data_IF_693935524618
#
_entry.id   IF_693935524618
#
_cell.length_a   1.000
_cell.length_b   1.000
_cell.length_c   1.000
_cell.angle_alpha   90.00
_cell.angle_beta   90.00
_cell.angle_gamma   90.00
#
_symmetry.space_group_name_H-M   'P 1'
#
loop_
_entity.id
_entity.type
_entity.pdbx_description
1 polymer ?
#
# COMPACT_ATOMS: atom_id res chain seq x y z
N UNK A 1 -0.63 2.54 20.23
CA UNK A 1 0.12 3.29 19.25
C UNK A 1 -0.46 3.79 18.50
N UNK A 2 -1.08 4.30 18.23
CA UNK A 2 -1.64 4.84 16.33
C UNK A 2 -0.47 5.39 15.80
N UNK A 3 0.15 4.94 14.73
CA UNK A 3 1.27 5.70 13.79
C UNK A 3 0.57 6.40 12.89
N UNK A 4 1.23 7.71 13.04
CA UNK A 4 0.47 8.76 12.10
C UNK A 4 1.84 8.88 10.89
N UNK A 5 1.49 7.18 9.93
CA UNK A 5 2.21 7.50 9.02
C UNK A 5 1.35 7.27 8.22
N UNK A 6 1.71 7.72 6.53
CA UNK A 6 0.26 7.84 5.97
C UNK A 6 0.30 6.95 5.49
N UNK A 7 -1.35 5.59 5.39
CA UNK A 7 -1.61 4.79 4.61
C UNK A 7 -1.81 5.24 3.20
N UNK A 8 -1.51 4.51 2.62
CA UNK A 8 -2.14 3.30 1.14
C UNK A 8 -2.37 2.37 0.95
N UNK A 9 -3.67 2.35 0.18
CA UNK A 9 -4.11 0.45 -0.32
C UNK A 9 -4.03 0.35 -1.79
N UNK A 10 -4.04 -0.56 -2.13
CA UNK A 10 -3.93 -0.93 -3.34
C UNK A 10 -4.46 -2.65 -3.65
N UNK A 11 -4.77 -3.06 -4.72
CA UNK A 11 -4.77 -4.63 -4.93
C UNK A 11 -4.38 -5.07 -6.32
N UNK A 12 -5.29 -5.66 -6.91
CA UNK A 12 -5.27 -6.42 -8.53
C UNK A 12 -5.48 -5.06 -9.17
N UNK A 13 -7.20 -4.87 -9.01
CA UNK A 13 -7.47 -4.24 -10.20
C UNK A 13 -8.06 -2.74 -9.26
N UNK A 14 -7.61 -2.58 -7.90
CA UNK A 14 -8.25 -1.37 -7.15
C UNK A 14 -9.61 -1.55 -6.54
N UNK A 15 -10.64 -2.86 -6.63
CA UNK A 15 -11.53 -2.66 -6.64
C UNK A 15 -11.86 -3.06 -4.67
N UNK A 16 -11.20 -3.92 -4.16
CA UNK A 16 -10.59 -4.26 -2.79
C UNK A 16 -10.42 -3.18 -2.22
N UNK A 17 -9.21 -2.36 -3.05
CA UNK A 17 -8.52 -1.58 -2.55
C UNK A 17 -9.45 -0.23 -1.89
N UNK A 18 -10.61 -0.22 -2.67
CA UNK A 18 -12.09 1.03 -2.69
C UNK A 18 -12.46 0.47 -1.74
N UNK A 19 -12.52 -0.79 -1.19
CA UNK A 19 -13.87 -1.16 0.05
C UNK A 19 -12.66 -0.68 1.45
N UNK A 20 -11.56 -1.28 0.87
CA UNK A 20 -10.38 -0.77 2.60
C UNK A 20 -10.39 0.19 2.47
N UNK A 21 -10.04 1.35 1.77
CA UNK A 21 -10.62 2.83 1.68
C UNK A 21 -11.46 3.23 2.62
N UNK A 22 -12.97 3.11 2.23
CA UNK A 22 -13.81 3.35 3.59
C UNK A 22 -13.84 2.67 4.60
N UNK A 23 -13.48 1.50 4.35
CA UNK A 23 -13.24 0.65 5.68
C UNK A 23 -12.22 1.41 7.10
N UNK A 24 -10.79 1.96 6.65
CA UNK A 24 -9.79 2.89 6.78
C UNK A 24 -10.29 3.77 7.20
N UNK A 25 -11.27 4.51 6.53
CA UNK A 25 -12.13 6.19 6.41
C UNK A 25 -13.27 6.16 8.09
N UNK A 26 -13.90 4.58 7.93
CA UNK A 26 -14.73 4.74 9.22
C UNK A 26 -13.69 4.10 10.13
N UNK A 27 -12.90 3.73 10.33
CA UNK A 27 -11.80 3.30 11.42
C UNK A 27 -10.64 4.81 11.66
N UNK A 28 -11.15 5.47 11.14
CA UNK A 28 -10.36 7.37 11.66
C UNK A 28 -9.30 7.63 11.28
N UNK A 29 -8.95 6.43 9.86
CA UNK A 29 -7.70 7.37 9.59
C UNK A 29 -7.61 7.96 7.93
N UNK A 30 -7.20 8.66 7.14
CA UNK A 30 -7.26 9.35 6.18
C UNK A 30 -6.54 8.50 5.05
N UNK A 31 -6.80 7.27 4.66
CA UNK A 31 -6.31 6.62 3.59
C UNK A 31 -5.99 7.21 2.24
N UNK A 32 -5.01 7.16 1.35
CA UNK A 32 -4.83 7.32 0.25
C UNK A 32 -4.66 6.10 -0.76
N UNK A 33 -6.03 5.78 -1.58
CA UNK A 33 -6.19 4.80 -2.66
C UNK A 33 -5.27 4.87 -3.97
N UNK A 34 -4.76 3.94 -4.28
CA UNK A 34 -4.23 3.80 -6.01
C UNK A 34 -5.03 3.21 -6.58
N UNK A 35 -5.58 3.50 -7.56
CA UNK A 35 -6.70 3.27 -8.41
C UNK A 35 -6.70 2.54 -9.29
N UNK A 36 -5.63 3.09 -9.84
CA UNK A 36 -5.10 1.95 -11.18
C UNK A 36 -4.26 0.20 -10.61
N UNK A 37 -3.86 0.45 -9.32
CA UNK A 37 -3.68 -0.75 -8.16
C UNK A 37 -2.23 -1.35 -9.61
N UNK A 38 -2.06 -2.93 -8.69
CA UNK A 38 -1.15 -3.85 -9.41
C UNK A 38 -1.23 -3.68 -11.49
N UNK A 39 -2.71 -3.43 -11.87
CA UNK A 39 -2.82 -3.48 -13.21
C UNK A 39 -1.96 -2.18 -13.72
N UNK A 40 -1.87 -0.93 -13.20
CA UNK A 40 -1.19 -0.38 -13.56
C UNK A 40 0.20 -0.05 -13.37
N UNK A 41 0.47 -0.46 -12.17
CA UNK A 41 2.12 -0.70 -12.31
C UNK A 41 2.68 -1.74 -13.15
N UNK A 42 2.30 -2.94 -13.26
CA UNK A 42 2.67 -3.73 -13.91
C UNK A 42 2.47 -3.58 -15.70
N UNK A 43 1.81 -2.19 -16.08
CA UNK A 43 2.18 -2.30 -17.39
C UNK A 43 2.66 -0.96 -17.25
N UNK A 44 3.66 -0.41 -16.74
CA UNK A 44 4.58 0.15 -16.74
C UNK A 44 5.94 -0.36 -16.67
N UNK A 45 7.13 -0.44 -17.60
CA UNK A 45 8.09 -1.46 -17.88
C UNK A 45 9.23 -0.90 -16.82
N UNK A 46 9.85 -2.12 -16.55
CA UNK A 46 11.19 -1.41 -15.50
C UNK A 46 10.68 -0.74 -13.76
N UNK A 47 9.38 -0.47 -13.84
CA UNK A 47 9.12 -0.66 -11.90
C UNK A 47 9.99 -1.90 -11.20
N UNK A 48 10.33 -1.68 -10.09
CA UNK A 48 10.69 -2.74 -9.35
C UNK A 48 9.65 -3.30 -8.66
N UNK A 49 9.34 -4.96 -9.04
CA UNK A 49 8.81 -5.56 -8.49
C UNK A 49 9.36 -6.90 -7.53
N UNK A 50 8.59 -7.53 -6.46
CA UNK A 50 9.23 -8.31 -5.58
C UNK A 50 8.15 -9.50 -6.33
N UNK A 51 8.66 -10.82 -6.08
CA UNK A 51 8.41 -11.57 -6.98
C UNK A 51 8.02 -13.04 -5.99
N UNK A 52 9.30 -13.30 -4.59
CA UNK A 52 9.04 -13.51 -3.77
C UNK A 52 8.67 -13.34 -2.41
N UNK A 53 8.00 -13.75 -1.62
CA UNK A 53 7.60 -13.93 0.57
C UNK A 53 8.97 -13.72 0.37
N UNK A 54 9.25 -12.47 1.17
CA UNK A 54 10.52 -12.36 1.93
C UNK A 54 10.17 -12.45 2.85
N UNK A 55 11.50 -13.54 3.50
CA UNK A 55 11.33 -14.72 4.93
C UNK A 55 11.22 -13.19 5.96
N UNK A 56 10.53 -13.71 6.85
CA UNK A 56 10.20 -12.42 8.01
C UNK A 56 11.34 -12.38 8.79
N UNK A 57 12.87 -12.40 8.52
CA UNK A 57 13.96 -11.80 9.32
C UNK A 57 14.26 -11.04 7.85
N UNK A 58 13.89 -10.67 6.88
CA UNK A 58 14.56 -10.54 5.07
C UNK A 58 13.96 -9.22 4.86
N UNK A 59 12.76 -8.75 5.57
CA UNK A 59 11.76 -7.82 5.76
C UNK A 59 12.19 -6.33 6.26
N UNK A 60 12.66 -5.28 4.93
CA UNK A 60 12.88 -4.12 5.09
C UNK A 60 12.16 -3.88 6.76
N UNK A 61 13.25 -2.83 7.40
CA UNK A 61 12.69 -2.06 8.18
C UNK A 61 11.62 -1.30 8.02
N UNK A 62 10.48 -1.29 9.07
CA UNK A 62 9.65 -0.53 8.59
C UNK A 62 10.10 1.34 7.97
N UNK A 63 9.27 1.66 7.01
CA UNK A 63 9.73 2.80 6.58
C UNK A 63 9.80 4.03 7.76
N UNK A 64 10.57 4.48 7.61
CA UNK A 64 10.63 5.89 8.92
C UNK A 64 9.50 6.53 8.61
N UNK A 65 8.74 7.06 9.65
CA UNK A 65 7.37 7.62 8.96
C UNK A 65 7.62 9.52 9.07
N UNK A 66 9.10 9.58 9.42
CA UNK A 66 9.47 11.00 8.71
C UNK A 66 9.57 12.12 7.44
N UNK A 67 9.23 11.19 6.33
CA UNK A 67 9.03 11.81 4.93
C UNK A 67 7.62 12.54 4.94
N UNK A 68 8.43 14.32 5.56
CA UNK A 68 7.01 15.24 5.34
C UNK A 68 6.90 15.40 4.40
#
# INVERSE_FOLDING_TARGET
>A
MRSDAPVGVYCGSGVTAAADAVALTLAGFAPRLYPGSWSQWSNTPGRPVATARPRRRDAPPPIPHTLR
#
